data_IF_867678664148
#
_entry.id   IF_867678664148
#
_cell.length_a   1.000
_cell.length_b   1.000
_cell.length_c   1.000
_cell.angle_alpha   90.00
_cell.angle_beta   90.00
_cell.angle_gamma   90.00
#
_symmetry.space_group_name_H-M   'P 1'
#
loop_
_entity.id
_entity.type
_entity.pdbx_description
1 polymer ?
#
# COMPACT_ATOMS: atom_id res chain seq x y z
N UNK A 1 -7.71 16.94 16.36
CA UNK A 1 -7.95 16.25 15.87
C UNK A 1 -9.49 15.64 15.50
N UNK A 2 -9.46 15.49 15.08
CA UNK A 2 -10.75 14.65 14.71
C UNK A 2 -10.57 13.75 15.02
N UNK A 3 -10.84 13.34 15.71
CA UNK A 3 -10.87 11.94 15.48
C UNK A 3 -11.46 11.07 15.61
N UNK A 4 -11.69 10.06 14.93
CA UNK A 4 -12.52 9.38 14.19
C UNK A 4 -13.12 8.68 15.92
N UNK A 5 -13.07 8.96 16.55
CA UNK A 5 -14.61 8.68 17.50
C UNK A 5 -14.66 7.00 17.44
N UNK A 6 -13.55 6.65 17.30
CA UNK A 6 -14.58 4.93 17.67
C UNK A 6 -14.74 4.64 16.16
N UNK A 7 -14.81 5.37 15.26
CA UNK A 7 -15.18 4.91 14.20
C UNK A 7 -14.02 3.93 12.83
N UNK A 8 -12.51 4.11 13.50
CA UNK A 8 -11.71 3.60 12.97
C UNK A 8 -11.67 2.22 13.22
N UNK A 9 -11.81 1.52 12.36
CA UNK A 9 -12.18 -0.13 12.34
C UNK A 9 -10.84 -0.39 11.98
N UNK A 10 -9.79 0.25 11.49
CA UNK A 10 -8.62 -0.63 10.94
C UNK A 10 -7.83 -0.87 11.82
N UNK A 11 -7.20 -1.63 11.49
CA UNK A 11 -6.21 -2.24 12.94
C UNK A 11 -5.29 -1.18 12.96
N UNK A 12 -4.65 -0.85 11.89
CA UNK A 12 -3.38 0.68 11.98
C UNK A 12 -3.75 1.32 11.03
N UNK A 13 -3.34 2.57 11.98
CA UNK A 13 -4.01 3.92 10.60
C UNK A 13 -3.09 4.02 9.70
N UNK A 14 -3.72 4.90 9.02
CA UNK A 14 -3.06 4.73 7.51
C UNK A 14 -3.12 6.42 7.54
N UNK A 15 -1.77 6.89 6.60
CA UNK A 15 -1.29 7.77 5.91
C UNK A 15 -2.20 7.90 4.45
N UNK A 16 -2.69 9.30 4.36
CA UNK A 16 -3.04 9.31 2.83
C UNK A 16 -1.95 10.43 1.91
N UNK A 17 -0.60 9.54 1.53
CA UNK A 17 -0.04 10.19 0.59
C UNK A 17 0.04 8.90 -0.42
N UNK A 18 0.87 9.70 -1.46
CA UNK A 18 1.03 9.06 -2.91
C UNK A 18 2.20 8.61 -2.70
N UNK A 19 2.89 7.42 -2.88
CA UNK A 19 3.71 6.51 -2.99
C UNK A 19 4.25 5.76 -3.55
N UNK A 20 5.15 6.28 -4.72
CA UNK A 20 5.80 5.28 -5.90
C UNK A 20 5.80 4.12 -5.05
N UNK A 21 4.93 2.85 -5.92
CA UNK A 21 5.36 1.74 -5.80
C UNK A 21 5.26 1.07 -7.15
N UNK A 22 6.33 0.16 -7.26
CA UNK A 22 6.18 -1.04 -8.37
C UNK A 22 5.75 -2.38 -7.72
N UNK A 23 5.03 -2.95 -8.66
CA UNK A 23 4.35 -4.26 -8.45
C UNK A 23 4.02 -5.20 -9.69
N UNK A 24 4.05 -6.41 -9.34
CA UNK A 24 4.06 -7.60 -10.25
C UNK A 24 3.69 -8.96 -9.60
N UNK A 25 2.54 -9.51 -10.59
CA UNK A 25 2.34 -11.00 -9.63
C UNK A 25 3.43 -11.65 -9.54
N UNK A 26 3.13 -12.50 -8.43
CA UNK A 26 4.37 -12.55 -7.61
C UNK A 26 5.16 -14.14 -8.76
N UNK A 27 4.47 -14.77 -9.17
CA UNK A 27 4.86 -15.82 -10.46
C UNK A 27 5.21 -15.23 -11.61
N UNK A 28 5.26 -13.60 -12.11
CA UNK A 28 5.27 -13.27 -13.51
C UNK A 28 5.95 -12.21 -13.39
N UNK A 29 7.43 -12.84 -13.74
CA UNK A 29 8.71 -12.28 -13.96
C UNK A 29 8.58 -10.88 -14.32
N UNK A 30 8.06 -10.89 -15.69
CA UNK A 30 8.22 -9.34 -16.69
C UNK A 30 6.93 -8.82 -16.46
N UNK A 31 6.05 -8.60 -15.50
CA UNK A 31 4.67 -7.57 -15.95
C UNK A 31 4.99 -6.83 -14.47
N UNK A 32 6.20 -5.91 -14.85
CA UNK A 32 6.07 -4.96 -13.33
C UNK A 32 5.30 -3.74 -14.07
N UNK A 33 4.47 -3.40 -13.29
CA UNK A 33 4.05 -1.70 -13.33
C UNK A 33 4.32 -1.09 -12.39
N UNK A 34 4.12 -0.14 -12.58
CA UNK A 34 4.19 1.55 -11.09
C UNK A 34 3.29 2.19 -11.25
N UNK A 35 3.10 2.57 -10.39
CA UNK A 35 1.33 3.25 -9.48
C UNK A 35 2.18 3.70 -8.58
N UNK A 36 0.92 4.32 -7.86
CA UNK A 36 1.09 5.13 -6.32
C UNK A 36 0.31 4.75 -5.51
N UNK A 37 0.50 4.75 -4.14
CA UNK A 37 -0.81 4.32 -3.19
C UNK A 37 -1.69 5.70 -2.67
N UNK A 38 -2.85 5.32 -2.52
CA UNK A 38 -3.81 6.19 -1.71
C UNK A 38 -3.66 6.40 -0.64
N UNK A 39 -3.32 5.06 0.01
CA UNK A 39 -2.78 5.26 1.52
C UNK A 39 -1.80 4.25 2.35
N UNK A 40 -1.14 3.98 3.28
CA UNK A 40 -0.35 3.15 3.59
C UNK A 40 -0.43 3.19 4.73
N UNK A 41 -0.32 1.89 5.59
CA UNK A 41 -0.33 1.42 6.85
C UNK A 41 0.87 0.54 7.89
N UNK A 42 0.77 0.02 8.23
CA UNK A 42 1.53 -1.05 8.71
C UNK A 42 1.07 -2.25 8.37
N UNK A 43 -0.66 -2.42 8.10
CA UNK A 43 -0.91 -3.73 7.80
C UNK A 43 -0.82 -3.77 6.14
N UNK A 44 -1.02 -2.52 5.45
CA UNK A 44 -1.25 -2.81 4.28
C UNK A 44 -1.36 -1.45 3.25
N UNK A 45 -1.63 -1.32 2.22
CA UNK A 45 -1.97 -0.01 1.45
C UNK A 45 -3.42 -0.19 0.44
N UNK A 46 -3.75 0.88 -0.23
CA UNK A 46 -4.41 0.95 -1.25
C UNK A 46 -3.55 1.43 -2.25
N UNK A 47 -3.68 0.78 -3.68
CA UNK A 47 -2.88 0.92 -4.41
C UNK A 47 -3.54 1.28 -5.66
N UNK A 48 -3.55 2.04 -6.61
CA UNK A 48 -4.23 1.95 -7.88
C UNK A 48 -3.34 1.35 -8.84
N UNK A 49 -4.13 0.13 -9.60
CA UNK A 49 -3.77 -0.29 -10.59
C UNK A 49 -4.70 -0.05 -12.23
N UNK A 50 -3.76 -0.56 -13.05
CA UNK A 50 -4.80 -0.62 -14.11
C UNK A 50 -5.31 -1.53 -14.45
N UNK A 51 -5.49 -3.13 -13.91
CA UNK A 51 -6.32 -4.13 -13.62
C UNK A 51 -6.66 -4.76 -12.67
N UNK A 52 -7.74 -5.36 -12.70
CA UNK A 52 -7.94 -6.19 -11.43
C UNK A 52 -7.53 -7.15 -10.90
N UNK A 53 -7.50 -7.72 -9.71
CA UNK A 53 -6.69 -8.80 -9.45
C UNK A 53 -8.07 -9.56 -8.87
N UNK A 54 -7.56 -11.05 -8.39
CA UNK A 54 -8.55 -11.57 -7.53
C UNK A 54 -7.80 -11.59 -6.24
N UNK A 55 -8.46 -11.68 -5.48
CA UNK A 55 -8.69 -12.16 -3.65
C UNK A 55 -7.24 -12.69 -4.15
N UNK A 56 -6.61 -12.74 -2.71
CA UNK A 56 -5.48 -13.59 -2.16
C UNK A 56 -4.14 -13.77 -3.63
N UNK A 57 -4.46 -13.15 -4.79
CA UNK A 57 -3.18 -12.98 -5.56
C UNK A 57 -2.22 -12.51 -5.14
N UNK A 58 -0.74 -12.76 -4.87
CA UNK A 58 0.30 -12.63 -4.11
C UNK A 58 0.89 -11.33 -5.28
N UNK A 59 1.77 -10.27 -4.65
CA UNK A 59 2.01 -9.51 -5.28
C UNK A 59 3.22 -9.07 -4.91
N UNK A 60 4.69 -8.88 -5.48
CA UNK A 60 5.56 -8.46 -4.96
C UNK A 60 5.65 -6.97 -5.27
N UNK A 61 6.18 -6.45 -3.95
CA UNK A 61 6.25 -4.85 -3.96
C UNK A 61 7.65 -4.12 -3.92
N UNK A 62 7.79 -3.03 -4.52
CA UNK A 62 8.88 -2.32 -4.34
C UNK A 62 7.96 -1.16 -4.33
N UNK A 63 7.98 -0.25 -2.79
CA UNK A 63 7.55 0.59 -2.12
C UNK A 63 9.00 2.01 -1.63
N UNK A 64 8.74 2.74 -2.74
CA UNK A 64 9.68 4.32 -2.43
C UNK A 64 9.17 5.25 -1.25
N UNK A 65 9.71 5.34 0.02
CA UNK A 65 9.58 6.11 1.08
C UNK A 65 10.16 7.22 1.23
N UNK A 66 9.93 8.58 1.30
CA UNK A 66 10.60 9.99 1.27
C UNK A 66 11.73 9.99 2.08
N UNK A 67 11.55 9.06 3.20
CA UNK A 67 13.14 9.27 4.18
C UNK A 67 13.82 7.86 4.19
N UNK A 68 13.68 7.51 3.08
CA UNK A 68 14.86 6.10 2.88
C UNK A 68 15.11 6.01 1.53
N UNK A 69 16.68 5.92 1.48
CA UNK A 69 17.39 5.79 -0.14
C UNK A 69 16.71 4.66 -0.04
N UNK A 70 16.72 3.76 0.18
CA UNK A 70 16.39 2.33 -0.59
C UNK A 70 14.59 1.99 -0.39
N UNK A 71 14.56 1.28 -1.49
CA UNK A 71 12.66 0.82 -1.85
C UNK A 71 13.16 -0.09 -0.60
N UNK A 72 11.53 -0.29 0.10
CA UNK A 72 11.33 -1.35 0.44
C UNK A 72 10.72 -2.60 -0.27
N UNK A 73 11.69 -3.73 -0.23
CA UNK A 73 10.72 -5.03 -0.77
C UNK A 73 9.54 -5.53 -0.10
N UNK A 74 8.31 -6.20 -0.24
CA UNK A 74 7.78 -6.82 0.20
C UNK A 74 6.66 -7.61 -0.41
N UNK A 75 5.92 -8.86 -0.07
CA UNK A 75 5.05 -9.11 -0.08
C UNK A 75 3.51 -8.94 0.11
N UNK A 76 2.69 -8.71 -0.85
CA UNK A 76 1.35 -8.16 -0.42
C UNK A 76 0.31 -9.17 -0.85
N UNK A 77 -1.04 -9.29 -0.11
CA UNK A 77 -2.15 -10.26 -0.44
C UNK A 77 -2.74 -9.72 -1.43
N UNK A 78 -3.57 -9.63 -2.41
CA UNK A 78 -4.45 -8.89 -2.59
C UNK A 78 -6.10 -8.94 -1.77
N UNK A 79 -6.53 -8.56 -1.69
CA UNK A 79 -7.83 -8.17 -0.52
C UNK A 79 -9.17 -8.23 -1.44
N UNK A 80 -8.75 -7.06 -2.30
CA UNK A 80 -9.91 -7.21 -3.28
C UNK A 80 -9.36 -5.90 -4.58
N UNK A 81 -10.07 -5.90 -5.39
CA UNK A 81 -9.81 -4.82 -6.55
C UNK A 81 -11.30 -3.92 -6.72
N UNK A 82 -11.26 -2.90 -6.75
CA UNK A 82 -12.72 -2.47 -6.89
C UNK A 82 -12.37 -1.77 -8.54
N UNK A 83 -13.09 -1.58 -8.91
CA UNK A 83 -13.39 -0.89 -10.55
C UNK A 83 -13.93 0.80 -10.13
N UNK A 84 -12.57 1.37 -10.87
CA UNK A 84 -13.07 2.73 -9.85
C UNK A 84 -13.24 3.78 -11.50
N UNK A 85 -12.77 3.17 -12.95
CA UNK A 85 -13.04 4.00 -13.87
C UNK A 85 -12.95 2.20 -14.68
N UNK A 86 -14.43 2.49 -15.60
CA UNK A 86 -14.43 1.14 -16.36
C UNK A 86 -13.22 0.49 -17.08
N UNK A 87 -13.08 -0.44 -17.04
CA UNK A 87 -12.06 -1.32 -17.19
C UNK A 87 -10.22 -0.31 -17.83
N UNK A 88 -10.35 0.53 -16.78
CA UNK A 88 -8.84 1.45 -16.67
C UNK A 88 -8.71 1.48 -15.42
N UNK A 89 -8.78 2.02 -14.54
CA UNK A 89 -8.81 2.13 -12.93
C UNK A 89 -9.30 1.44 -11.84
N UNK A 90 -8.30 0.83 -10.86
CA UNK A 90 -8.98 -0.11 -10.16
C UNK A 90 -8.18 0.44 -8.75
N UNK A 91 -9.17 0.20 -7.95
CA UNK A 91 -8.58 0.28 -6.52
C UNK A 91 -8.48 -1.36 -5.57
N UNK A 92 -6.88 -1.27 -5.61
CA UNK A 92 -6.64 -2.71 -5.13
C UNK A 92 -6.19 -2.20 -3.57
N UNK A 93 -6.83 -3.40 -2.77
CA UNK A 93 -6.54 -3.18 -1.11
C UNK A 93 -5.34 -4.66 -1.12
N UNK A 94 -4.02 -4.42 -0.50
CA UNK A 94 -3.10 -5.04 -0.44
C UNK A 94 -2.66 -5.07 1.33
N UNK A 95 -2.63 -6.39 1.37
CA UNK A 95 -2.47 -6.99 2.74
C UNK A 95 -0.87 -7.19 2.71
N UNK A 96 -0.20 -6.69 3.67
CA UNK A 96 1.29 -6.70 3.62
C UNK A 96 1.45 -8.26 4.25
N UNK A 97 2.50 -8.98 3.64
CA UNK A 97 2.53 -10.75 4.31
C UNK A 97 3.82 -10.22 4.84
N UNK A 98 4.29 -10.53 6.03
CA UNK A 98 5.58 -10.89 6.67
C UNK A 98 6.25 -10.05 6.38
N UNK A 99 6.17 -8.73 7.00
CA UNK A 99 6.71 -7.82 7.08
C UNK A 99 8.16 -7.77 7.79
N UNK A 100 9.38 -7.60 7.74
CA UNK A 100 9.89 -7.81 8.93
C UNK A 100 10.27 -6.44 9.42
N UNK A 101 10.86 -6.26 10.85
CA UNK A 101 10.98 -5.04 11.72
C UNK A 101 12.05 -3.50 11.21
N UNK A 102 12.57 -4.31 10.10
CA UNK A 102 13.01 -2.77 9.52
C UNK A 102 12.32 -1.85 8.90
N UNK A 103 11.68 -2.96 7.76
CA UNK A 103 10.45 -2.38 7.60
C UNK A 103 9.09 -1.84 8.11
N UNK A 104 9.16 -2.56 9.11
CA UNK A 104 7.47 -1.76 10.33
C UNK A 104 8.64 -1.12 10.43
N UNK A 105 9.59 -0.53 11.02
CA UNK A 105 9.50 0.99 11.48
C UNK A 105 9.45 1.77 10.75
N UNK A 106 10.18 2.00 9.30
CA UNK A 106 10.38 3.01 7.99
C UNK A 106 8.98 3.24 8.05
N UNK A 107 7.96 1.97 7.76
CA UNK A 107 6.83 2.45 7.29
C UNK A 107 6.00 2.75 8.41
N UNK A 108 6.25 2.59 9.44
CA UNK A 108 5.78 3.22 10.47
C UNK A 108 5.94 4.73 11.00
N UNK A 109 7.02 5.35 10.85
CA UNK A 109 7.71 6.48 10.49
C UNK A 109 7.06 7.56 9.58
N UNK A 110 7.10 6.46 8.43
CA UNK A 110 6.09 7.20 7.40
C UNK A 110 5.03 7.80 7.48
N UNK A 111 4.09 6.85 8.32
CA UNK A 111 2.98 7.35 8.40
C UNK A 111 2.41 7.93 10.06
N UNK A 112 3.32 7.83 10.71
CA UNK A 112 3.52 8.68 11.80
C UNK A 112 3.61 9.74 11.62
N UNK A 113 4.61 10.40 10.11
CA UNK A 113 5.02 11.76 10.02
C UNK A 113 3.85 12.27 9.38
N UNK A 114 3.22 11.55 8.01
CA UNK A 114 2.18 11.72 7.84
C UNK A 114 0.85 12.58 8.60
N UNK A 115 0.69 11.49 9.53
CA UNK A 115 -0.40 12.32 10.30
C UNK A 115 -0.11 13.25 11.39
N UNK A 116 0.90 13.39 11.17
CA UNK A 116 1.16 14.65 12.37
C UNK A 116 1.17 15.92 11.45
N UNK A 117 1.62 15.51 10.21
CA UNK A 117 1.87 17.05 9.63
C UNK A 117 0.46 16.97 8.78
N UNK A 118 -0.37 15.96 8.61
CA UNK A 118 -1.94 16.61 7.72
C UNK A 118 -2.29 17.60 8.03
N UNK A 119 -3.09 18.08 7.12
CA UNK A 119 -3.66 19.45 7.32
C UNK A 119 -5.53 19.22 6.90
#
# INVERSE_FOLDING_TARGET
MTQYKGEEKRKYPRASGRFVVSYRVFNEANNVDISQTKNLSLGGMLLTTNRPFEPGTNLALEIRLPFDAHPILLMGKVVESREISKNMIYDTRIQFVAVDENHRRVIGGTVEYHLKNAK
#
